data_IF_524484863405
#
_entry.id   IF_524484863405
#
_cell.length_a   1.000
_cell.length_b   1.000
_cell.length_c   1.000
_cell.angle_alpha   90.00
_cell.angle_beta   90.00
_cell.angle_gamma   90.00
#
_symmetry.space_group_name_H-M   'P 1'
#
loop_
_entity.id
_entity.type
_entity.pdbx_description
1 polymer ?
#
# COMPACT_ATOMS: atom_id res chain seq x y z
N UNK A 1 -13.43 -2.06 11.02
CA UNK A 1 -12.98 -1.42 10.12
C UNK A 1 -12.97 -2.67 8.49
N UNK A 2 -13.37 -1.33 7.96
CA UNK A 2 -13.84 -1.59 6.35
C UNK A 2 -13.04 -2.46 5.67
N UNK A 3 -13.07 -3.55 5.22
CA UNK A 3 -11.02 -3.92 4.37
C UNK A 3 -11.72 -3.51 2.98
N UNK A 4 -11.02 -2.24 2.28
CA UNK A 4 -11.36 -1.71 0.91
C UNK A 4 -10.55 -2.61 -0.27
N UNK A 5 -11.11 -3.78 -0.51
CA UNK A 5 -10.80 -4.46 -1.78
C UNK A 5 -11.17 -3.77 -2.75
N UNK A 6 -9.86 -3.91 -3.66
CA UNK A 6 -9.93 -2.92 -5.33
C UNK A 6 -10.07 -4.74 -6.33
N UNK A 7 -10.74 -5.16 -7.32
CA UNK A 7 -10.51 -6.60 -7.92
C UNK A 7 -9.88 -5.69 -9.57
N UNK A 8 -9.18 -6.28 -9.63
CA UNK A 8 -8.36 -6.11 -11.16
C UNK A 8 -8.79 -7.44 -12.12
N UNK A 9 -9.77 -6.78 -12.97
CA UNK A 9 -9.82 -7.91 -14.20
C UNK A 9 -8.41 -7.71 -15.49
N UNK A 10 -7.77 -8.08 -16.17
CA UNK A 10 -7.30 -8.45 -17.58
C UNK A 10 -8.06 -7.53 -18.48
N UNK A 11 -7.64 -6.40 -19.12
CA UNK A 11 -8.28 -5.97 -20.32
C UNK A 11 -8.57 -6.83 -21.80
N UNK A 12 -9.47 -7.05 -22.22
CA UNK A 12 -9.89 -7.83 -23.06
C UNK A 12 -8.99 -6.87 -24.43
N UNK A 13 -8.78 -5.63 -24.20
CA UNK A 13 -8.10 -5.06 -25.45
C UNK A 13 -6.81 -5.90 -25.74
N UNK A 14 -5.76 -6.43 -24.72
CA UNK A 14 -4.88 -7.27 -25.15
C UNK A 14 -5.08 -8.21 -26.51
N UNK A 15 -6.22 -8.80 -26.06
CA UNK A 15 -6.66 -9.82 -27.27
C UNK A 15 -7.01 -9.68 -28.74
N UNK A 16 -7.50 -8.28 -28.87
CA UNK A 16 -8.00 -7.25 -29.66
C UNK A 16 -7.20 -7.75 -31.66
N UNK A 17 -5.90 -8.84 -31.10
CA UNK A 17 -5.29 -8.99 -32.66
C UNK A 17 -5.05 -10.33 -32.54
N UNK A 18 -5.75 -11.25 -31.35
CA UNK A 18 -6.05 -12.57 -31.79
C UNK A 18 -7.65 -12.75 -32.14
N UNK A 19 -8.11 -11.32 -31.92
CA UNK A 19 -9.74 -11.58 -32.31
C UNK A 19 -9.92 -11.19 -33.93
N UNK A 20 -8.44 -10.57 -34.63
CA UNK A 20 -8.75 -10.26 -35.76
C UNK A 20 -7.94 -11.32 -36.91
N UNK A 21 -7.45 -11.72 -36.09
CA UNK A 21 -6.70 -13.07 -36.65
C UNK A 21 -7.85 -14.35 -36.56
N UNK A 22 -8.69 -14.37 -35.42
CA UNK A 22 -9.97 -15.30 -35.62
C UNK A 22 -11.00 -15.40 -36.80
N UNK A 23 -10.69 -13.75 -36.98
CA UNK A 23 -11.57 -13.58 -37.71
C UNK A 23 -11.63 -13.70 -39.30
N UNK A 24 -10.51 -13.26 -39.72
CA UNK A 24 -9.72 -13.84 -40.98
C UNK A 24 -9.72 -15.11 -40.98
N UNK A 25 -9.89 -15.70 -39.99
CA UNK A 25 -9.46 -17.65 -40.07
C UNK A 25 -11.01 -18.56 -40.05
N UNK A 26 -12.13 -17.27 -39.73
CA UNK A 26 -13.53 -18.16 -39.89
C UNK A 26 -13.59 -18.71 -41.34
N UNK A 27 -13.57 -18.09 -42.63
CA UNK A 27 -13.99 -18.90 -43.81
C UNK A 27 -12.61 -20.12 -43.92
N UNK A 28 -11.61 -20.56 -43.15
CA UNK A 28 -11.24 -21.45 -43.41
C UNK A 28 -11.07 -22.51 -42.10
N UNK A 29 -12.58 -23.07 -42.84
CA UNK A 29 -12.69 -24.08 -41.66
C UNK A 29 -13.55 -24.30 -40.35
N UNK A 30 -13.98 -22.82 -39.88
CA UNK A 30 -14.31 -22.68 -38.32
C UNK A 30 -13.59 -22.78 -36.99
N UNK A 31 -11.96 -22.76 -37.39
CA UNK A 31 -10.81 -23.03 -36.49
C UNK A 31 -11.06 -22.04 -35.87
N UNK A 32 -11.18 -20.89 -36.54
CA UNK A 32 -11.34 -18.95 -36.01
C UNK A 32 -12.32 -19.59 -34.56
N UNK A 33 -13.08 -19.65 -35.17
CA UNK A 33 -14.08 -20.17 -34.02
C UNK A 33 -13.62 -20.72 -32.51
N UNK A 34 -12.99 -22.10 -32.48
CA UNK A 34 -12.58 -22.67 -31.56
C UNK A 34 -11.61 -21.71 -30.91
N UNK A 35 -10.67 -20.97 -31.88
CA UNK A 35 -9.59 -20.14 -31.01
C UNK A 35 -9.86 -19.03 -30.07
N UNK A 36 -10.93 -18.46 -30.75
CA UNK A 36 -11.18 -17.16 -30.12
C UNK A 36 -12.08 -17.52 -28.96
N UNK A 37 -12.99 -18.79 -28.94
CA UNK A 37 -13.75 -19.43 -27.63
C UNK A 37 -12.28 -19.65 -26.82
N UNK A 38 -11.66 -21.00 -26.96
CA UNK A 38 -10.66 -21.07 -26.34
C UNK A 38 -9.43 -20.00 -25.88
N UNK A 39 -9.05 -18.88 -26.50
CA UNK A 39 -8.75 -17.69 -25.94
C UNK A 39 -9.41 -17.02 -24.72
N UNK A 40 -10.55 -16.57 -25.15
CA UNK A 40 -11.37 -15.84 -24.12
C UNK A 40 -11.58 -16.94 -22.97
N UNK A 41 -12.00 -18.06 -23.02
CA UNK A 41 -11.78 -19.05 -21.50
C UNK A 41 -10.33 -18.94 -20.63
N UNK A 42 -9.84 -19.00 -21.75
CA UNK A 42 -8.18 -18.99 -20.77
C UNK A 42 -7.94 -17.78 -20.15
N UNK A 43 -8.29 -16.58 -20.38
CA UNK A 43 -8.13 -14.98 -20.56
C UNK A 43 -9.26 -14.87 -19.32
N UNK A 44 -10.20 -15.34 -18.87
CA UNK A 44 -11.28 -14.63 -17.97
C UNK A 44 -10.59 -16.07 -16.23
N UNK A 45 -9.73 -16.44 -16.96
CA UNK A 45 -8.80 -17.57 -15.73
C UNK A 45 -8.31 -16.75 -14.39
N UNK A 46 -7.70 -15.65 -15.15
CA UNK A 46 -6.67 -14.60 -14.21
C UNK A 46 -7.91 -13.40 -13.75
N UNK A 47 -7.40 -13.51 -12.12
CA UNK A 47 -7.99 -12.35 -11.47
C UNK A 47 -6.70 -11.81 -9.99
N UNK A 48 -6.70 -10.45 -10.53
CA UNK A 48 -6.14 -10.25 -9.40
C UNK A 48 -7.12 -9.23 -7.97
N UNK A 49 -6.40 -9.63 -6.94
CA UNK A 49 -6.93 -8.79 -6.05
C UNK A 49 -6.13 -7.51 -5.00
N UNK A 50 -6.15 -6.91 -5.42
CA UNK A 50 -5.21 -5.88 -4.18
C UNK A 50 -6.09 -5.73 -3.05
N UNK A 51 -5.70 -5.99 -1.92
CA UNK A 51 -5.80 -5.48 -0.71
C UNK A 51 -5.00 -4.74 0.15
N UNK A 52 -5.25 -3.62 1.05
CA UNK A 52 -4.22 -2.52 2.13
C UNK A 52 -3.36 -3.60 2.41
N UNK A 53 -2.85 -4.76 2.34
CA UNK A 53 -2.00 -5.21 3.41
C UNK A 53 -1.58 -6.37 1.93
N UNK A 54 -2.42 -6.97 1.44
CA UNK A 54 -1.55 -7.70 0.25
C UNK A 54 -2.38 -8.11 -1.36
N UNK A 55 -1.16 -8.20 -1.87
CA UNK A 55 -2.27 -8.71 -3.62
C UNK A 55 -2.03 -9.79 -3.64
N UNK A 56 -3.16 -10.75 -3.90
CA UNK A 56 -3.82 -11.99 -4.51
C UNK A 56 -3.62 -12.13 -6.01
N UNK A 57 -3.06 -13.03 -6.43
CA UNK A 57 -2.92 -13.25 -8.10
C UNK A 57 -3.35 -15.05 -8.14
N UNK A 58 -4.83 -14.92 -8.46
CA UNK A 58 -5.70 -16.17 -8.73
C UNK A 58 -5.61 -16.37 -10.01
N UNK A 59 -4.67 -17.46 -10.71
CA UNK A 59 -5.14 -18.20 -11.60
C UNK A 59 -6.13 -19.48 -11.88
N UNK A 60 -5.61 -19.89 -12.87
CA UNK A 60 -6.68 -21.68 -12.85
C UNK A 60 -6.24 -22.09 -12.31
N UNK A 61 -4.84 -22.64 -11.60
CA UNK A 61 -4.47 -23.74 -11.19
C UNK A 61 -3.56 -23.04 -9.83
N UNK A 62 -3.14 -21.39 -9.68
CA UNK A 62 -1.65 -21.12 -8.75
C UNK A 62 -2.69 -19.86 -8.02
N UNK A 63 -2.64 -20.23 -7.08
CA UNK A 63 -2.98 -18.97 -5.86
C UNK A 63 -1.63 -17.67 -5.38
N UNK A 64 -1.27 -16.70 -5.92
CA UNK A 64 -0.14 -16.52 -5.20
C UNK A 64 -0.74 -15.09 -4.32
N UNK A 65 0.40 -15.24 -3.36
CA UNK A 65 -0.05 -13.60 -2.19
C UNK A 65 1.51 -13.54 -2.01
N UNK A 66 1.36 -12.10 -2.18
CA UNK A 66 2.11 -11.39 -1.61
C UNK A 66 1.82 -10.30 -0.86
N UNK A 67 2.37 -9.78 0.37
CA UNK A 67 2.45 -8.93 1.43
C UNK A 67 2.92 -7.62 0.77
N UNK A 68 2.18 -6.24 0.80
CA UNK A 68 2.61 -5.27 0.51
C UNK A 68 4.13 -4.63 1.06
N UNK A 69 4.11 -5.56 2.05
CA UNK A 69 5.56 -4.61 3.25
C UNK A 69 6.73 -5.32 2.28
N UNK A 70 6.80 -6.22 1.70
CA UNK A 70 7.84 -7.26 0.98
C UNK A 70 8.30 -7.06 -0.51
N UNK A 71 7.30 -5.58 -0.91
CA UNK A 71 7.37 -5.30 -1.76
C UNK A 71 8.74 -4.86 -2.26
N UNK A 72 9.62 -5.18 -3.37
CA UNK A 72 10.92 -4.81 -3.07
C UNK A 72 11.08 -3.54 -4.45
N UNK A 73 10.56 -4.06 -5.30
CA UNK A 73 10.51 -3.49 -6.85
C UNK A 73 9.19 -3.53 -7.16
N UNK A 74 8.50 -2.90 -7.91
CA UNK A 74 7.57 -2.73 -9.54
C UNK A 74 8.41 -2.08 -10.44
N UNK A 75 8.18 -3.18 -11.41
CA UNK A 75 8.33 -2.90 -12.98
C UNK A 75 7.75 -2.74 -13.99
N UNK A 76 7.56 -1.87 -14.98
CA UNK A 76 6.94 -1.90 -16.21
C UNK A 76 7.60 -1.97 -17.05
N UNK A 77 6.82 -2.93 -18.29
CA UNK A 77 7.10 -3.66 -19.19
C UNK A 77 5.93 -3.32 -20.53
N UNK A 78 6.24 -2.32 -21.27
CA UNK A 78 5.22 -1.90 -22.89
C UNK A 78 5.76 -2.38 -23.69
N UNK A 79 5.21 -3.46 -24.09
CA UNK A 79 5.60 -3.69 -26.49
C UNK A 79 4.96 -2.00 -26.33
N UNK A 80 5.86 -1.59 -27.70
CA UNK A 80 5.31 -0.43 -28.59
C UNK A 80 4.01 -0.92 -28.59
N UNK A 81 3.12 -1.82 -28.99
CA UNK A 81 1.87 -2.44 -29.40
C UNK A 81 1.18 -2.37 -28.04
N UNK A 82 1.64 -2.61 -27.23
CA UNK A 82 0.45 -2.32 -25.50
C UNK A 82 0.46 -0.99 -25.47
N UNK A 83 1.41 -0.11 -25.59
CA UNK A 83 2.07 1.58 -25.52
C UNK A 83 0.93 2.05 -26.48
N UNK A 84 0.77 1.87 -27.47
CA UNK A 84 -1.03 2.43 -28.80
C UNK A 84 -2.10 1.87 -27.70
N UNK A 85 -2.71 1.00 -26.83
CA UNK A 85 -3.73 0.47 -26.57
C UNK A 85 -3.88 0.98 -24.98
N UNK A 86 -2.19 1.40 -24.23
CA UNK A 86 -2.82 1.89 -22.76
C UNK A 86 -2.20 0.69 -22.03
N UNK A 87 -1.91 -0.47 -22.55
CA UNK A 87 -1.76 -1.70 -21.73
C UNK A 87 -0.24 -1.99 -21.75
N UNK A 88 -0.05 -2.97 -20.66
CA UNK A 88 1.01 -3.05 -19.89
C UNK A 88 1.20 -4.31 -18.98
N UNK A 89 2.80 -4.85 -19.38
CA UNK A 89 2.61 -6.02 -18.09
C UNK A 89 3.68 -4.83 -16.49
N UNK A 90 2.82 -5.30 -15.43
CA UNK A 90 3.52 -4.94 -14.12
C UNK A 90 4.09 -6.08 -13.38
N UNK A 91 5.59 -6.01 -13.67
CA UNK A 91 5.88 -7.15 -12.33
C UNK A 91 6.21 -6.56 -10.72
N UNK A 92 6.08 -7.41 -10.09
CA UNK A 92 5.83 -7.01 -8.87
C UNK A 92 7.07 -7.55 -7.82
N UNK A 93 8.20 -7.85 -7.51
CA UNK A 93 9.21 -8.35 -7.03
C UNK A 93 9.40 -8.20 -5.18
N UNK A 94 9.30 -9.32 -5.01
CA UNK A 94 9.61 -9.35 -3.41
C UNK A 94 10.74 -10.24 -3.28
N UNK A 95 11.99 -10.96 -1.95
CA UNK A 95 12.73 -11.34 -1.60
C UNK A 95 12.36 -12.54 -2.37
N UNK A 96 10.98 -13.25 -2.03
CA UNK A 96 10.82 -14.81 -2.12
C UNK A 96 10.11 -14.69 -3.00
N UNK A 97 8.98 -13.90 -3.90
CA UNK A 97 8.27 -14.39 -4.63
C UNK A 97 8.22 -13.10 -5.90
N UNK A 98 7.33 -13.31 -7.45
CA UNK A 98 7.55 -12.89 -8.06
C UNK A 98 5.80 -12.73 -8.92
N UNK A 99 5.18 -11.81 -8.99
CA UNK A 99 3.84 -11.40 -9.45
C UNK A 99 3.69 -10.84 -10.48
N UNK A 100 3.36 -11.25 -11.91
CA UNK A 100 2.72 -10.71 -13.03
C UNK A 100 1.36 -10.14 -13.20
N UNK A 101 0.96 -9.11 -13.41
CA UNK A 101 0.08 -8.58 -13.57
C UNK A 101 0.16 -8.16 -15.25
N UNK A 102 -0.45 -9.03 -16.17
CA UNK A 102 -0.53 -9.11 -17.53
C UNK A 102 -1.42 -8.18 -17.85
N UNK A 103 -1.76 -7.56 -18.75
CA UNK A 103 -2.68 -6.65 -19.66
C UNK A 103 -3.20 -5.76 -19.15
N UNK A 104 -2.65 -4.89 -17.96
CA UNK A 104 -3.14 -4.23 -17.43
C UNK A 104 -3.33 -2.57 -18.13
N UNK A 105 -4.53 -1.70 -17.82
CA UNK A 105 -4.67 -0.56 -18.54
C UNK A 105 -3.76 0.64 -17.61
N UNK A 106 -3.59 1.44 -17.85
CA UNK A 106 -2.12 2.46 -17.54
C UNK A 106 -1.28 2.09 -16.50
N UNK A 107 -0.69 1.19 -16.75
CA UNK A 107 0.52 -0.03 -16.02
C UNK A 107 1.78 1.13 -15.02
N UNK A 108 1.65 2.45 -15.48
CA UNK A 108 2.41 3.30 -14.50
C UNK A 108 1.79 3.68 -13.61
N UNK A 109 0.50 4.03 -13.87
CA UNK A 109 -0.56 4.72 -13.26
C UNK A 109 -0.88 3.38 -11.78
N UNK A 110 -0.55 2.39 -12.56
CA UNK A 110 -0.69 1.03 -11.09
C UNK A 110 0.70 0.42 -10.72
N UNK A 111 1.69 0.83 -10.96
CA UNK A 111 3.05 0.46 -10.45
C UNK A 111 3.04 2.02 -9.26
N UNK A 112 3.19 3.05 -9.72
CA UNK A 112 3.09 4.14 -8.62
C UNK A 112 1.72 3.76 -7.60
N UNK A 113 1.03 3.72 -7.76
CA UNK A 113 -0.10 3.08 -6.38
C UNK A 113 0.30 2.26 -5.78
N UNK A 114 0.92 0.86 -6.46
CA UNK A 114 1.26 -0.61 -5.76
C UNK A 114 2.53 -0.07 -4.89
N UNK A 115 3.23 1.07 -5.30
CA UNK A 115 4.53 1.66 -4.47
C UNK A 115 4.06 2.45 -3.59
N UNK A 116 3.65 3.20 -3.62
CA UNK A 116 2.61 4.50 -2.71
C UNK A 116 2.29 3.05 -1.53
N UNK A 117 1.48 2.54 -1.86
CA UNK A 117 0.87 1.53 -0.80
C UNK A 117 1.69 0.54 -0.28
N UNK A 118 2.46 0.07 -0.79
CA UNK A 118 3.84 -0.51 -0.42
C UNK A 118 4.88 0.36 0.66
N UNK A 119 4.63 1.35 0.59
CA UNK A 119 5.30 2.31 1.45
C UNK A 119 4.38 2.58 2.64
N UNK A 120 3.35 3.18 2.65
CA UNK A 120 2.20 3.43 3.11
C UNK A 120 2.60 2.01 4.05
N UNK A 121 2.29 0.45 4.30
CA UNK A 121 1.89 -0.25 4.70
C UNK A 121 3.49 0.03 5.66
N UNK A 122 4.14 -0.19 4.89
CA UNK A 122 5.96 -0.47 5.89
C UNK A 122 5.91 0.99 6.98
N UNK A 123 5.49 2.50 6.66
CA UNK A 123 5.18 3.02 7.55
C UNK A 123 4.41 2.44 8.70
N UNK A 124 3.35 1.89 8.47
CA UNK A 124 2.34 1.47 9.51
C UNK A 124 2.75 0.42 10.15
N UNK A 125 3.57 -0.25 9.92
CA UNK A 125 4.26 -1.84 10.62
C UNK A 125 5.50 -0.87 11.82
N UNK A 126 5.93 -0.13 10.85
CA UNK A 126 7.05 0.50 11.44
C UNK A 126 6.52 1.30 12.81
N UNK A 127 5.64 1.66 12.94
CA UNK A 127 4.58 2.84 13.54
C UNK A 127 4.39 1.87 14.90
N UNK A 128 3.51 0.67 14.12
CA UNK A 128 3.43 -0.18 15.23
C UNK A 128 4.35 -0.91 15.82
N UNK A 129 5.80 -1.05 15.51
CA UNK A 129 6.88 -1.43 15.96
C UNK A 129 7.63 -0.94 16.46
N UNK A 130 7.06 0.27 16.61
CA UNK A 130 7.97 1.23 17.33
C UNK A 130 8.02 1.51 18.93
N UNK A 131 8.30 1.53 19.76
CA UNK A 131 8.27 1.60 21.26
C UNK A 131 6.96 2.45 21.25
N UNK A 132 5.98 2.42 21.89
CA UNK A 132 5.29 3.46 22.18
C UNK A 132 5.73 3.93 23.54
N UNK A 133 6.27 5.52 22.74
CA UNK A 133 7.01 6.40 23.97
C UNK A 133 6.09 6.08 25.03
N UNK A 134 6.65 5.55 26.22
CA UNK A 134 5.78 5.55 27.37
C UNK A 134 5.90 6.66 27.53
N UNK A 135 4.51 7.09 27.89
CA UNK A 135 3.90 8.41 28.35
C UNK A 135 5.36 9.03 29.33
N UNK A 136 5.48 9.88 29.05
CA UNK A 136 6.60 10.35 29.80
C UNK A 136 5.71 10.32 31.78
N UNK A 137 5.85 9.75 32.35
CA UNK A 137 5.71 9.62 33.52
C UNK A 137 6.32 10.94 34.48
N UNK A 138 5.20 12.25 33.94
CA UNK A 138 5.62 13.17 34.48
C UNK A 138 5.84 13.05 36.02
N UNK A 139 6.92 12.31 36.50
CA UNK A 139 7.10 12.36 38.05
C UNK A 139 6.84 13.52 38.24
N UNK A 140 5.75 13.16 39.69
CA UNK A 140 5.42 14.90 39.83
C UNK A 140 6.67 15.11 40.74
N UNK A 141 6.34 16.89 40.25
CA UNK A 141 7.57 17.68 40.59
C UNK A 141 8.17 17.28 42.09
N UNK A 142 9.58 17.23 42.11
CA UNK A 142 9.94 16.83 43.63
C UNK A 142 9.30 17.72 44.51
N UNK A 143 9.76 18.02 45.45
CA UNK A 143 9.66 19.53 46.69
C UNK A 143 10.13 20.48 46.24
N UNK A 144 11.54 19.79 45.67
CA UNK A 144 12.56 20.85 45.53
C UNK A 144 12.21 21.53 44.40
N UNK A 145 11.75 20.96 43.20
CA UNK A 145 11.67 21.03 42.12
C UNK A 145 10.44 22.58 42.18
N UNK A 146 9.09 22.22 42.99
CA UNK A 146 8.17 23.40 43.33
C UNK A 146 8.67 24.41 44.26
N UNK A 147 9.59 24.22 44.96
CA UNK A 147 10.50 25.47 45.60
C UNK A 147 11.03 26.52 44.58
N UNK A 148 11.98 25.55 43.64
CA UNK A 148 12.51 26.64 42.51
C UNK A 148 11.26 27.03 41.94
N UNK A 149 10.23 26.45 41.36
CA UNK A 149 9.13 26.86 40.71
C UNK A 149 9.18 28.12 41.46
N UNK A 150 8.27 28.33 42.56
CA UNK A 150 7.74 29.11 43.15
C UNK A 150 9.09 30.77 43.62
N UNK A 151 10.17 30.09 43.53
CA UNK A 151 11.18 31.44 43.74
C UNK A 151 11.24 31.84 42.23
N UNK A 152 11.12 30.82 41.12
CA UNK A 152 11.24 31.79 40.02
C UNK A 152 9.91 32.71 39.61
N UNK A 153 8.70 32.16 40.24
CA UNK A 153 7.47 33.11 39.96
C UNK A 153 7.94 34.53 40.84
N UNK A 154 8.65 34.26 42.03
CA UNK A 154 8.44 35.48 43.50
C UNK A 154 9.70 36.61 42.69
N UNK A 155 10.71 35.68 41.75
CA UNK A 155 11.98 36.65 41.43
C UNK A 155 11.49 37.54 39.88
N UNK A 156 10.32 36.51 39.18
CA UNK A 156 9.49 37.71 38.24
C UNK A 156 8.59 38.60 38.38
N UNK A 157 7.91 38.64 39.68
CA UNK A 157 6.88 39.53 40.66
C UNK A 157 5.68 39.33 40.45
N UNK A 158 5.47 37.79 39.87
CA UNK A 158 4.21 37.18 39.42
C UNK A 158 3.50 36.79 40.87
N UNK A 159 4.11 36.91 41.96
CA UNK A 159 3.44 36.13 42.76
C UNK A 159 4.08 37.37 44.11
N UNK A 160 3.51 37.67 44.84
CA UNK A 160 3.84 38.48 46.08
C UNK A 160 4.61 37.74 47.46
N UNK A 161 5.13 38.82 47.82
CA UNK A 161 6.38 38.21 48.57
C UNK A 161 5.59 37.24 50.05
N UNK A 162 4.33 38.02 50.86
CA UNK A 162 3.49 37.19 51.34
C UNK A 162 2.98 35.72 50.87
N UNK A 163 2.58 35.38 49.27
CA UNK A 163 2.21 34.34 49.11
C UNK A 163 3.11 33.52 48.97
N UNK A 164 4.73 34.10 48.29
CA UNK A 164 5.26 33.35 48.50
C UNK A 164 6.19 32.50 49.51
N UNK A 165 5.78 33.08 51.00
CA UNK A 165 6.02 32.80 52.59
C UNK A 165 4.85 31.86 53.01
N UNK A 166 4.00 31.86 52.38
CA UNK A 166 2.63 31.13 52.84
C UNK A 166 2.86 29.74 52.07
N UNK A 167 3.02 30.15 50.77
CA UNK A 167 2.97 28.48 49.89
C UNK A 167 4.65 27.65 50.48
N UNK A 168 5.09 28.34 50.21
CA UNK A 168 6.58 28.16 51.36
C UNK A 168 6.67 27.14 52.15
N UNK A 169 5.97 27.22 53.41
CA UNK A 169 5.40 26.96 54.88
C UNK A 169 5.15 25.53 54.19
N UNK A 170 3.95 25.32 53.22
CA UNK A 170 3.47 24.28 53.17
C UNK A 170 4.30 22.70 52.18
N UNK A 171 5.83 23.59 52.01
CA UNK A 171 6.67 22.41 51.56
C UNK A 171 7.56 21.96 52.16
N UNK A 172 7.48 23.02 53.61
CA UNK A 172 8.88 22.52 54.48
C UNK A 172 8.26 21.74 55.84
#
# INVERSE_FOLDING_TARGET
MTEKSITLTPSHKSLFWWYLLGIILIPLFGVGIYLIYRFYSSHNAISYRITDQSITARGSNIEQKMDLANIQKVEVFQKWIDKKFGLGLVTIRSDSNTIDLVGMENPQKLADMIMCAAKAERKRLADLNSPKAEPVKHSKPGRDDRIDYLTGLWQQGLISEEDYKKERKHFE
#
